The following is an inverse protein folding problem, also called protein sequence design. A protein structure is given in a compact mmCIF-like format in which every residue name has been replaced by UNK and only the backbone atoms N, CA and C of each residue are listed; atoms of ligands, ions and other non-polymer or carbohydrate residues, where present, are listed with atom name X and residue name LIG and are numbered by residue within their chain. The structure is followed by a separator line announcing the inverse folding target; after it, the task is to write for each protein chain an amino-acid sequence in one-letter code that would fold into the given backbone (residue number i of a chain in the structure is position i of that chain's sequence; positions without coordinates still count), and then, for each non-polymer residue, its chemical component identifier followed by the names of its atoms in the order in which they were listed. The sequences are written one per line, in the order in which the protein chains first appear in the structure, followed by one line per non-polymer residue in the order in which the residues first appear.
data_IF_824314508327
#
_entry.id   IF_824314508327
#
_cell.length_a   1.000
_cell.length_b   1.000
_cell.length_c   1.000
_cell.angle_alpha   90.00
_cell.angle_beta   90.00
_cell.angle_gamma   90.00
#
_symmetry.space_group_name_H-M   'P 1'
#
loop_
_entity.id
_entity.type
_entity.pdbx_description
1 polymer ?
#
# COMPACT_ATOMS: atom_id res chain seq x y z
N UNK A 1 -9.32 0.86 1.70
CA UNK A 1 -8.13 1.14 0.81
C UNK A 1 -7.93 -0.57 -0.02
N UNK A 2 -7.89 -0.78 -1.20
CA UNK A 2 -8.33 -1.45 -2.08
C UNK A 2 -7.43 -3.01 -2.43
N UNK A 3 -5.93 -2.61 -1.76
CA UNK A 3 -4.71 -3.43 -1.77
C UNK A 3 -5.35 -4.26 0.01
N UNK A 4 -5.61 -4.34 0.39
CA UNK A 4 -5.75 -4.67 1.80
C UNK A 4 -6.86 -6.08 1.98
N UNK A 5 -7.63 -6.44 1.06
CA UNK A 5 -7.81 -7.68 0.96
C UNK A 5 -6.82 -8.69 -0.14
N UNK A 6 -5.94 -8.37 -0.60
CA UNK A 6 -4.66 -8.98 -1.11
C UNK A 6 -3.27 -9.11 -0.32
N UNK A 7 -3.77 -7.86 0.79
CA UNK A 7 -2.23 -7.82 1.77
C UNK A 7 -2.97 -7.80 3.32
N UNK A 8 -3.49 -8.97 4.17
CA UNK A 8 -4.32 -8.74 5.22
C UNK A 8 -3.29 -8.60 6.18
N UNK A 9 -4.16 -8.56 7.29
CA UNK A 9 -2.98 -8.47 8.58
C UNK A 9 -2.98 -9.79 9.38
N UNK A 10 -3.64 -10.79 8.63
CA UNK A 10 -3.61 -12.48 8.84
C UNK A 10 -3.37 -12.87 7.12
N UNK A 11 -2.48 -13.14 7.11
CA UNK A 11 -1.99 -14.40 6.20
C UNK A 11 -2.52 -15.04 5.98
N UNK A 12 -3.15 -16.27 6.84
CA UNK A 12 -3.26 -17.42 7.20
C UNK A 12 -4.62 -17.79 6.71
N UNK A 13 -5.90 -16.82 7.27
CA UNK A 13 -6.92 -16.92 6.73
C UNK A 13 -7.54 -16.53 5.07
N UNK A 14 -8.76 -16.80 5.80
CA UNK A 14 -9.24 -15.79 4.25
C UNK A 14 -9.42 -16.40 2.97
N UNK A 15 -10.16 -16.29 1.44
CA UNK A 15 -9.97 -16.46 -0.06
C UNK A 15 -9.50 -14.94 0.00
N UNK A 16 -8.69 -15.31 -1.48
CA UNK A 16 -8.62 -14.10 -2.36
C UNK A 16 -8.20 -14.50 -3.70
N UNK A 17 -9.35 -13.70 -4.59
CA UNK A 17 -9.56 -14.72 -5.92
C UNK A 17 -9.97 -15.90 -6.47
N UNK A 18 -10.71 -16.59 -5.16
CA UNK A 18 -10.88 -18.00 -5.38
C UNK A 18 -9.92 -19.07 -4.94
N UNK A 19 -8.51 -18.44 -4.09
CA UNK A 19 -7.78 -19.55 -3.53
C UNK A 19 -7.66 -19.35 -2.08
N UNK A 20 -7.58 -19.94 -1.52
CA UNK A 20 -7.78 -20.52 0.20
C UNK A 20 -6.58 -19.89 0.48
N UNK A 21 -5.81 -18.88 1.81
CA UNK A 21 -4.77 -18.80 1.84
C UNK A 21 -4.49 -20.03 2.92
N UNK A 22 -5.47 -20.84 3.55
CA UNK A 22 -5.23 -21.85 4.77
C UNK A 22 -4.21 -22.71 4.26
N UNK A 23 -5.15 -23.23 2.71
CA UNK A 23 -4.93 -24.99 2.06
C UNK A 23 -3.59 -24.09 1.13
N UNK A 24 -3.49 -23.35 1.07
CA UNK A 24 -1.96 -22.86 -0.24
C UNK A 24 -1.49 -21.45 0.25
N UNK A 25 -0.48 -21.83 1.13
CA UNK A 25 0.76 -21.53 1.47
C UNK A 25 1.25 -20.85 0.52
N UNK A 26 1.41 -20.43 -0.65
CA UNK A 26 2.38 -19.77 -1.33
C UNK A 26 1.31 -18.00 -1.69
N UNK A 27 0.58 -18.63 -1.37
CA UNK A 27 -0.90 -17.21 -1.77
C UNK A 27 -0.64 -16.56 -0.37
N UNK A 28 0.04 -16.95 0.91
CA UNK A 28 0.29 -15.53 1.79
C UNK A 28 0.95 -14.69 1.58
N UNK A 29 0.52 -13.62 1.60
CA UNK A 29 1.41 -12.38 1.97
C UNK A 29 2.57 -12.69 3.26
N UNK A 30 3.59 -11.78 3.39
CA UNK A 30 4.55 -11.82 4.86
C UNK A 30 4.06 -10.86 5.30
N UNK A 31 3.84 -10.99 6.47
CA UNK A 31 3.27 -10.55 8.00
C UNK A 31 4.42 -10.24 8.93
N UNK A 32 5.06 -9.20 9.42
CA UNK A 32 5.75 -8.65 10.68
C UNK A 32 4.85 -7.76 11.57
N UNK A 33 5.10 -8.81 12.62
CA UNK A 33 4.73 -8.36 13.72
C UNK A 33 5.34 -7.95 14.81
N UNK A 34 5.74 -6.95 15.49
CA UNK A 34 6.62 -5.95 15.84
C UNK A 34 6.88 -6.46 17.39
N UNK A 35 5.73 -6.59 17.46
CA UNK A 35 4.78 -6.66 19.06
C UNK A 35 5.71 -8.18 19.40
N UNK A 36 5.56 -9.03 18.48
CA UNK A 36 5.78 -10.81 18.80
C UNK A 36 7.73 -10.59 18.21
N UNK A 37 7.93 -9.67 17.68
CA UNK A 37 9.46 -9.86 17.30
C UNK A 37 9.97 -9.07 18.20
N UNK A 38 10.11 -8.51 18.75
CA UNK A 38 10.91 -7.45 19.88
C UNK A 38 10.33 -6.32 20.74
N UNK A 39 8.94 -6.46 20.23
CA UNK A 39 8.21 -4.76 21.30
C UNK A 39 7.45 -4.08 19.97
N UNK A 40 6.94 -2.94 20.28
CA UNK A 40 6.22 -2.13 19.54
C UNK A 40 7.08 -1.32 18.14
N UNK A 41 6.69 -1.28 17.47
CA UNK A 41 7.30 0.19 16.29
C UNK A 41 7.91 1.34 16.85
N UNK A 42 8.85 1.94 17.61
CA UNK A 42 9.60 3.41 17.90
C UNK A 42 10.17 3.49 16.10
N UNK A 43 11.23 5.02 16.81
CA UNK A 43 11.30 6.02 15.77
C UNK A 43 12.93 4.82 15.63
N UNK A 44 13.30 4.59 17.13
CA UNK A 44 14.46 3.50 17.19
C UNK A 44 15.13 2.07 16.37
N UNK A 45 13.88 1.82 16.20
CA UNK A 45 13.80 0.33 15.22
C UNK A 45 13.37 0.14 14.07
N UNK A 46 12.60 0.94 14.00
CA UNK A 46 11.63 0.98 12.67
C UNK A 46 12.41 0.57 11.06
N UNK A 47 13.66 1.13 11.03
CA UNK A 47 14.51 0.37 10.24
C UNK A 47 14.95 -0.79 10.52
N UNK A 48 15.24 -1.27 11.57
CA UNK A 48 15.24 -2.51 11.84
C UNK A 48 14.32 -3.20 11.44
N UNK A 49 12.79 -3.35 11.68
CA UNK A 49 11.68 -4.17 11.55
C UNK A 49 11.48 -3.83 9.49
N UNK A 50 11.52 -2.54 9.26
CA UNK A 50 11.82 -1.88 8.02
C UNK A 50 12.37 -2.96 6.95
N UNK A 51 13.79 -3.08 7.27
CA UNK A 51 14.93 -4.37 6.66
C UNK A 51 14.66 -5.64 6.39
N UNK A 52 14.27 -5.80 7.98
CA UNK A 52 13.88 -7.59 7.67
C UNK A 52 12.62 -7.84 7.18
N UNK A 53 11.48 -7.28 6.94
CA UNK A 53 10.69 -7.74 6.38
C UNK A 53 11.11 -7.29 4.77
N UNK A 54 12.01 -6.69 4.20
CA UNK A 54 12.26 -6.21 2.96
C UNK A 54 13.19 -7.46 2.75
N UNK A 55 13.87 -8.34 3.38
CA UNK A 55 14.67 -9.19 2.92
C UNK A 55 13.87 -10.10 2.82
N UNK A 56 12.33 -10.54 3.69
CA UNK A 56 11.68 -11.73 3.44
C UNK A 56 10.76 -11.42 2.16
N UNK A 57 10.80 -10.64 1.41
CA UNK A 57 10.19 -9.77 0.67
C UNK A 57 11.18 -10.00 -0.94
N UNK A 58 12.46 -9.94 -0.85
CA UNK A 58 12.66 -10.25 -1.80
C UNK A 58 13.26 -11.48 -2.54
N UNK A 59 12.94 -11.64 -3.83
CA UNK A 59 12.99 -12.86 -4.74
C UNK A 59 13.97 -12.57 -5.82
N UNK A 60 15.25 -13.48 -5.79
CA UNK A 60 16.42 -12.53 -7.22
C UNK A 60 15.80 -11.43 -7.33
N UNK A 61 15.62 -10.91 -8.51
CA UNK A 61 15.25 -9.43 -8.61
C UNK A 61 13.85 -9.36 -8.47
N UNK A 62 13.04 -9.64 -8.07
CA UNK A 62 11.28 -9.27 -7.82
C UNK A 62 12.00 -8.70 -6.22
N UNK A 63 11.18 -7.58 -5.61
CA UNK A 63 11.47 -6.58 -4.84
C UNK A 63 9.85 -6.18 -4.45
N UNK A 64 10.23 -5.26 -3.37
CA UNK A 64 9.16 -4.29 -3.43
C UNK A 64 9.90 -2.87 -3.26
N UNK A 65 9.03 -2.16 -4.20
CA UNK A 65 9.14 -0.87 -5.15
C UNK A 65 8.38 0.66 -4.13
N UNK A 66 7.43 0.19 -3.59
CA UNK A 66 6.46 0.73 -3.24
C UNK A 66 6.53 0.78 -1.26
N UNK A 67 6.39 1.51 -0.96
CA UNK A 67 6.40 1.22 0.75
C UNK A 67 5.38 2.50 0.99
N UNK A 68 3.79 2.00 1.45
CA UNK A 68 2.93 2.98 2.28
C UNK A 68 2.69 2.82 3.44
N UNK A 69 3.38 3.98 4.20
CA UNK A 69 2.88 3.79 5.73
C UNK A 69 1.57 4.48 6.42
N UNK A 70 1.16 4.75 7.72
CA UNK A 70 0.86 5.01 8.38
C UNK A 70 1.06 6.51 8.58
N UNK A 71 0.01 7.39 9.50
CA UNK A 71 0.46 8.49 10.20
C UNK A 71 1.99 8.29 11.18
N UNK A 72 1.43 7.42 11.86
CA UNK A 72 2.09 6.90 13.02
C UNK A 72 4.06 6.56 12.37
N UNK A 73 3.88 5.62 11.95
CA UNK A 73 5.06 4.86 11.03
C UNK A 73 5.58 5.95 9.88
N UNK A 74 4.71 6.50 8.94
CA UNK A 74 5.98 7.45 8.98
C UNK A 74 6.25 8.82 9.49
N UNK A 75 6.04 9.22 10.88
CA UNK A 75 6.63 10.13 11.36
C UNK A 75 7.77 9.19 11.88
N UNK A 76 7.73 8.37 12.62
CA UNK A 76 9.06 7.76 12.76
C UNK A 76 9.63 7.22 12.54
N UNK A 77 9.26 6.80 11.10
CA UNK A 77 10.71 6.87 9.43
C UNK A 77 11.42 7.59 9.46
N UNK A 78 10.46 8.88 9.34
CA UNK A 78 11.11 10.73 9.40
C UNK A 78 11.69 10.97 10.67
N UNK A 79 11.30 10.68 11.44
CA UNK A 79 12.54 10.85 12.74
C UNK A 79 13.71 10.41 12.82
N UNK A 80 13.84 8.88 11.96
CA UNK A 80 14.83 8.11 12.33
C UNK A 80 16.06 8.51 11.13
N UNK A 81 15.24 8.90 9.69
CA UNK A 81 16.36 9.31 8.94
C UNK A 81 16.74 11.26 9.31
N UNK A 82 16.02 11.82 10.44
CA UNK A 82 17.03 13.18 10.85
C UNK A 82 18.39 12.91 10.88
N UNK A 83 18.17 11.66 11.95
CA UNK A 83 20.19 11.44 12.27
C UNK A 83 20.84 10.82 11.11
N UNK A 84 20.53 10.88 10.25
CA UNK A 84 21.15 10.20 8.51
C UNK A 84 20.37 11.38 7.32
N UNK A 85 20.89 11.34 6.54
CA UNK A 85 20.56 12.26 5.33
C UNK A 85 19.49 11.90 4.71
N UNK A 86 18.28 12.35 4.35
CA UNK A 86 17.13 12.41 3.99
C UNK A 86 17.53 12.21 2.09
N UNK A 87 16.97 11.09 1.67
CA UNK A 87 17.25 10.74 0.26
C UNK A 87 15.64 11.22 -0.40
N UNK A 88 15.30 11.95 -1.26
CA UNK A 88 14.46 12.30 -2.15
C UNK A 88 14.23 11.78 -3.12
N UNK A 89 13.14 11.34 -3.98
CA UNK A 89 12.73 10.72 -5.06
C UNK A 89 12.53 11.93 -5.91
N UNK A 90 12.94 12.47 -6.84
CA UNK A 90 12.24 13.27 -7.73
C UNK A 90 11.37 13.10 -8.77
N UNK A 91 11.03 12.10 -8.86
CA UNK A 91 9.39 11.85 -9.69
C UNK A 91 8.69 11.63 -8.95
N UNK A 92 8.95 10.73 -7.58
CA UNK A 92 7.72 10.86 -6.92
C UNK A 92 7.43 12.64 -6.65
N UNK A 93 8.36 13.31 -6.21
CA UNK A 93 7.76 14.60 -6.38
C UNK A 93 7.36 15.08 -7.22
N UNK A 94 7.45 15.84 -8.70
CA UNK A 94 7.15 15.72 -9.46
C UNK A 94 6.14 15.39 -9.57
N UNK A 95 5.34 14.14 -9.70
CA UNK A 95 3.87 13.93 -9.63
C UNK A 95 3.17 14.40 -8.26
N UNK A 96 3.63 15.67 -7.38
CA UNK A 96 3.05 15.58 -6.30
C UNK A 96 2.80 14.70 -4.84
N UNK A 97 3.47 13.55 -5.24
CA UNK A 97 3.53 13.24 -3.58
C UNK A 97 4.81 13.21 -3.06
N UNK A 98 4.99 13.86 -1.51
CA UNK A 98 6.35 13.62 -1.24
C UNK A 98 6.85 12.56 -0.48
N UNK A 99 7.39 11.79 -1.08
CA UNK A 99 8.02 10.68 -0.96
C UNK A 99 9.41 10.48 -0.36
N UNK A 100 9.65 9.33 0.43
CA UNK A 100 11.26 9.16 0.38
C UNK A 100 11.69 7.83 0.43
N UNK A 101 13.01 8.03 -0.14
CA UNK A 101 13.63 6.63 -0.51
C UNK A 101 14.03 5.49 0.72
N UNK A 102 13.35 4.42 0.72
CA UNK A 102 14.15 3.44 1.70
C UNK A 102 14.85 2.47 1.15
N UNK A 103 16.30 2.49 1.56
CA UNK A 103 17.25 1.44 1.20
C UNK A 103 17.60 0.53 2.23
N UNK A 104 17.13 -0.60 2.14
CA UNK A 104 17.59 -2.08 3.18
C UNK A 104 16.98 -3.13 2.54
N UNK A 105 17.94 -4.35 3.12
CA UNK A 105 17.33 -5.83 2.72
C UNK A 105 17.54 -5.73 1.17
N UNK A 106 18.18 -5.12 0.45
CA UNK A 106 18.46 -5.07 -0.96
C UNK A 106 16.86 -4.71 -2.21
N UNK A 107 16.78 -4.37 -1.15
CA UNK A 107 14.94 -3.37 -1.82
C UNK A 107 15.44 -1.75 -2.18
N UNK A 108 15.09 -1.42 -2.88
CA UNK A 108 14.79 0.52 -2.96
C UNK A 108 13.47 0.70 -3.40
N UNK A 109 12.88 1.43 -2.05
CA UNK A 109 11.60 1.69 -2.14
C UNK A 109 11.24 2.98 -2.02
N UNK A 110 10.11 3.43 -2.88
CA UNK A 110 8.98 4.27 -2.45
C UNK A 110 9.04 4.45 -0.93
N UNK A 111 8.70 5.34 0.42
CA UNK A 111 8.14 5.51 1.05
C UNK A 111 7.15 6.73 1.18
N UNK A 112 5.65 6.11 0.67
CA UNK A 112 4.87 7.76 0.69
C UNK A 112 3.74 7.65 2.02
N UNK A 113 3.15 8.72 2.18
CA UNK A 113 1.85 8.65 3.36
C UNK A 113 1.01 8.21 2.81
N UNK A 114 0.81 7.11 3.37
CA UNK A 114 -0.86 6.27 2.89
C UNK A 114 -1.87 7.25 3.71
N UNK A 115 -1.69 8.47 4.52
CA UNK A 115 -2.34 8.87 5.96
C UNK A 115 -2.82 10.38 6.04
N UNK A 116 -2.99 11.05 6.56
CA UNK A 116 -2.84 12.57 6.36
C UNK A 116 -4.93 12.22 7.07
N UNK A 117 -5.45 13.61 7.26
CA UNK A 117 -6.51 14.23 7.41
C UNK A 117 -7.90 13.46 6.93
N UNK A 118 -8.18 12.26 7.30
CA UNK A 118 -9.54 11.59 6.59
C UNK A 118 -8.65 10.14 6.26
N UNK A 119 -7.85 9.58 6.81
CA UNK A 119 -6.82 8.13 6.67
C UNK A 119 -7.55 7.33 6.58
N UNK A 120 -7.74 6.86 5.32
CA UNK A 120 -8.19 5.08 5.15
C UNK A 120 -7.35 3.90 5.86
N UNK A 121 -5.58 4.31 5.49
CA UNK A 121 -4.81 3.52 6.46
C UNK A 121 -5.13 3.34 7.97
N UNK A 122 -5.10 1.82 8.07
CA UNK A 122 -5.17 1.67 9.53
C UNK A 122 -3.67 1.49 10.27
N UNK A 123 -4.10 2.67 11.52
CA UNK A 123 -3.00 3.30 12.12
C UNK A 123 -2.31 2.32 12.42
N UNK A 124 -0.86 2.12 12.86
CA UNK A 124 0.35 1.13 12.92
C UNK A 124 0.34 0.08 11.85
N UNK A 125 0.54 0.74 11.06
CA UNK A 125 0.29 -0.44 10.24
C UNK A 125 1.31 0.53 8.48
N UNK A 126 2.26 -0.42 7.73
CA UNK A 126 2.65 0.08 6.54
C UNK A 126 3.17 -1.26 5.85
N UNK A 127 2.53 -0.85 4.99
CA UNK A 127 2.26 -1.46 3.39
C UNK A 127 3.79 -2.48 2.04
N UNK A 128 4.36 -3.22 2.45
CA UNK A 128 5.81 -3.28 1.22
C UNK A 128 4.39 -3.78 0.03
N UNK A 129 5.00 -3.14 -0.90
CA UNK A 129 4.02 -3.47 -2.01
C UNK A 129 5.23 -3.56 -3.37
N UNK A 130 4.85 -4.72 -4.25
CA UNK A 130 5.87 -5.11 -5.47
C UNK A 130 3.93 -4.46 -6.53
N UNK A 131 4.55 -3.44 -6.86
CA UNK A 131 3.72 -2.84 -8.23
C UNK A 131 4.03 -3.92 -9.38
N UNK A 132 5.12 -4.62 -9.69
CA UNK A 132 4.85 -5.52 -10.83
C UNK A 132 3.34 -6.30 -10.90
N UNK A 133 3.58 -6.68 -9.56
CA UNK A 133 2.31 -7.71 -9.35
C UNK A 133 0.48 -6.94 -8.99
N UNK A 134 0.91 -5.81 -8.77
CA UNK A 134 -0.73 -5.40 -8.93
C UNK A 134 -1.17 -4.33 -9.63
N UNK A 135 -2.58 -4.62 -10.13
CA UNK A 135 -3.39 -4.49 -11.24
C UNK A 135 -4.58 -3.74 -11.02
N UNK A 136 -4.36 -2.31 -11.40
CA UNK A 136 -6.00 -1.67 -11.31
C UNK A 136 -6.70 -2.29 -12.78
N UNK A 137 -7.78 -2.89 -12.94
CA UNK A 137 -9.00 -3.66 -13.33
C UNK A 137 -10.02 -2.80 -13.59
N UNK A 138 -9.96 -1.65 -14.46
CA UNK A 138 -11.90 -0.87 -15.03
C UNK A 138 -12.37 -1.72 -15.38
N UNK A 139 -13.91 -1.91 -15.71
CA UNK A 139 -14.79 -2.74 -15.96
C UNK A 139 -15.24 -1.66 -17.45
N UNK A 140 -14.85 -2.12 -18.72
CA UNK A 140 -14.46 -1.88 -19.83
C UNK A 140 -15.80 -0.67 -20.18
N UNK A 141 -17.08 -0.83 -19.83
CA UNK A 141 -17.97 0.26 -20.12
C UNK A 141 -18.36 0.91 -18.85
N UNK A 142 -17.84 0.95 -17.88
CA UNK A 142 -17.57 1.77 -17.11
C UNK A 142 -16.49 2.33 -16.40
N UNK A 143 -15.75 2.76 -17.32
CA UNK A 143 -14.43 3.70 -16.90
C UNK A 143 -14.20 4.97 -17.45
N UNK A 144 -14.77 6.13 -15.93
CA UNK A 144 -15.45 6.96 -16.56
C UNK A 144 -16.38 7.69 -17.59
N UNK A 145 -17.58 6.74 -17.88
CA UNK A 145 -18.35 6.82 -19.10
C UNK A 145 -19.83 7.52 -18.29
N UNK A 146 -19.86 8.19 -19.12
CA UNK A 146 -21.36 8.87 -18.39
C UNK A 146 -22.48 8.50 -18.61
N UNK A 147 -23.75 8.18 -17.47
CA UNK A 147 -24.24 7.79 -17.09
C UNK A 147 -25.62 8.24 -17.50
N UNK A 148 -26.29 8.54 -18.46
CA UNK A 148 -27.56 9.03 -19.02
C UNK A 148 -26.93 10.42 -19.63
N UNK A 149 -28.29 11.25 -20.06
CA UNK A 149 -28.11 12.63 -20.48
C UNK A 149 -27.87 13.65 -19.70
N UNK A 150 -27.72 14.52 -19.37
CA UNK A 150 -27.57 15.53 -18.90
C UNK A 150 -29.38 16.03 -17.99
N UNK A 151 -29.40 15.63 -17.22
CA UNK A 151 -30.26 16.23 -15.96
C UNK A 151 -30.44 17.80 -15.72
N UNK A 152 -31.13 18.43 -15.89
CA UNK A 152 -31.92 19.74 -15.26
C UNK A 152 -33.06 19.50 -14.45
N UNK A 153 -32.81 20.47 -13.24
CA UNK A 153 -33.75 20.35 -12.24
C UNK A 153 -34.31 21.02 -12.50
N UNK A 154 -35.89 21.36 -12.13
CA UNK A 154 -36.86 22.27 -12.61
C UNK A 154 -37.00 23.41 -11.97
N UNK A 155 -36.32 23.66 -11.04
CA UNK A 155 -36.47 24.52 -9.62
C UNK A 155 -34.87 25.27 -9.57
N UNK A 156 -34.10 24.66 -10.27
CA UNK A 156 -32.48 24.93 -10.55
C UNK A 156 -31.83 24.99 -11.97
N UNK A 157 -31.56 26.20 -12.28
CA UNK A 157 -30.35 26.67 -13.55
C UNK A 157 -29.20 25.71 -13.48
N UNK A 158 -29.17 24.79 -13.26
CA UNK A 158 -28.54 23.58 -13.11
C UNK A 158 -27.97 22.62 -13.38
N UNK A 159 -27.41 21.87 -14.48
CA UNK A 159 -26.82 20.88 -15.22
C UNK A 159 -26.32 19.88 -14.41
N UNK A 160 -26.81 18.59 -14.21
CA UNK A 160 -25.85 17.81 -13.60
C UNK A 160 -25.58 16.28 -14.55
N UNK A 161 -24.47 16.33 -14.53
CA UNK A 161 -23.38 14.95 -15.57
C UNK A 161 -23.44 13.68 -14.49
N UNK A 162 -23.71 12.54 -14.55
CA UNK A 162 -23.10 11.74 -14.26
C UNK A 162 -22.80 10.67 -14.78
N UNK A 163 -21.53 10.51 -14.04
CA UNK A 163 -20.19 9.47 -14.36
C UNK A 163 -20.15 8.66 -13.63
N UNK A 164 -20.27 7.26 -14.11
CA UNK A 164 -20.04 5.74 -13.82
C UNK A 164 -18.07 5.36 -13.60
N UNK A 165 -17.65 4.69 -12.52
CA UNK A 165 -16.65 4.30 -12.54
C UNK A 165 -16.85 3.00 -11.99
N UNK A 166 -16.97 1.83 -12.56
CA UNK A 166 -16.68 0.69 -11.59
C UNK A 166 -15.18 -0.04 -11.81
N UNK A 167 -14.56 -0.70 -10.88
CA UNK A 167 -13.25 -1.25 -10.86
C UNK A 167 -12.85 -2.31 -9.73
N UNK A 168 -11.71 -2.99 -9.64
CA UNK A 168 -11.21 -3.99 -8.72
C UNK A 168 -9.27 -3.11 -8.81
N UNK A 169 -8.65 -3.34 -7.78
CA UNK A 169 -7.46 -3.54 -7.96
C UNK A 169 -7.04 -5.23 -6.92
N UNK A 170 -6.24 -5.84 -8.03
CA UNK A 170 -5.69 -7.43 -8.25
C UNK A 170 -4.59 -7.42 -7.83
N UNK A 171 -3.90 -8.65 -7.39
CA UNK A 171 -3.08 -8.94 -7.33
C UNK A 171 -2.39 -10.16 -8.01
N UNK A 172 -1.87 -10.92 -8.43
CA UNK A 172 -1.06 -11.83 -9.40
C UNK A 172 -0.12 -12.62 -8.36
N UNK A 173 0.31 -12.20 -7.31
CA UNK A 173 1.21 -12.62 -6.29
C UNK A 173 1.06 -11.59 -5.07
N UNK A 174 0.66 -12.90 -4.23
CA UNK A 174 0.25 -12.14 -2.56
C UNK A 174 1.33 -12.44 -2.02
N UNK A 175 2.80 -13.19 -2.67
CA UNK A 175 3.95 -13.96 -1.48
C UNK A 175 4.92 -12.88 -1.23
N UNK A 176 4.78 -11.94 -2.37
CA UNK A 176 5.86 -10.55 -2.80
C UNK A 176 5.31 -9.27 -1.93
N UNK A 177 3.91 -9.47 -1.56
CA UNK A 177 3.15 -8.15 -0.84
C UNK A 177 3.80 -8.75 0.67
N UNK A 178 3.93 -7.21 1.75
CA UNK A 178 3.64 -7.44 3.14
C UNK A 178 3.57 -6.53 3.68
N UNK A 179 3.49 -6.67 5.16
CA UNK A 179 2.88 -5.93 5.95
C UNK A 179 3.36 -5.78 7.57
N UNK A 180 4.13 -4.40 7.77
CA UNK A 180 4.81 -3.99 8.82
C UNK A 180 3.45 -3.77 10.07
N UNK A 181 3.38 -4.32 10.86
CA UNK A 181 2.07 -4.16 12.13
C UNK A 181 2.62 -4.34 13.60
N UNK A 182 2.20 -3.31 14.27
CA UNK A 182 2.04 -3.97 16.46
C UNK A 182 0.48 -3.90 16.63
#
# INVERSE_FOLDING_TARGET
MLFRSAVPDDPTTGTYGGIDRATWTFWQSKVLDATSSGGAVTKDNILKYMTDLAIQLVRGTDKADLIIADNNYYSFYVQSLQAIQRITSEESAAAGFASLKFYGGGTSADVVLGGGYGSQATTNHMWFLNTNYIFLRPHKERNFVPIGGERQAINQDAIVKLYGWAGNLTTSNSFLQGVLKD
#
